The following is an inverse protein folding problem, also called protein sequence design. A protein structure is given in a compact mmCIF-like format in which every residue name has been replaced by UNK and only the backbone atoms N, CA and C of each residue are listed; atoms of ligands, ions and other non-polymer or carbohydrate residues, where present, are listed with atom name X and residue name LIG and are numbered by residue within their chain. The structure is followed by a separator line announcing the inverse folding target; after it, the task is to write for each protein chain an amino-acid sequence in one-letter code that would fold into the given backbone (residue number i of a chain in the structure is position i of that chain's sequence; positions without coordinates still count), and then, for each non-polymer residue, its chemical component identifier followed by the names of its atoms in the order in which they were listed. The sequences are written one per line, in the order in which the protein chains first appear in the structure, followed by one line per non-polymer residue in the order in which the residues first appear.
data_IF_017767144689
#
_entry.id   IF_017767144689
#
_cell.length_a   1.000
_cell.length_b   1.000
_cell.length_c   1.000
_cell.angle_alpha   90.00
_cell.angle_beta   90.00
_cell.angle_gamma   90.00
#
_symmetry.space_group_name_H-M   'P 1'
#
loop_
_entity.id
_entity.type
_entity.pdbx_description
1 polymer ?
#
# COMPACT_ATOMS: atom_id res chain seq x y z
N UNK A 1 34.44 5.53 9.61
CA UNK A 1 33.80 6.82 8.68
C UNK A 1 33.15 6.24 7.24
N UNK A 2 32.03 6.45 6.44
CA UNK A 2 31.51 5.63 5.50
C UNK A 2 31.16 7.13 4.75
N UNK A 3 31.54 6.95 3.29
CA UNK A 3 31.03 8.46 2.59
C UNK A 3 30.22 7.91 1.03
N UNK A 4 29.47 8.53 0.47
CA UNK A 4 28.98 8.72 -0.55
C UNK A 4 28.76 9.76 -1.02
N UNK A 5 28.56 9.54 -2.88
CA UNK A 5 28.55 10.72 -3.33
C UNK A 5 27.05 11.53 -3.29
N UNK A 6 25.66 10.48 -3.13
CA UNK A 6 24.77 11.39 -2.79
C UNK A 6 24.19 10.72 -1.55
N UNK A 7 22.92 11.68 -1.04
CA UNK A 7 21.80 11.08 0.30
C UNK A 7 21.10 10.13 -0.20
N UNK A 8 21.09 9.05 0.80
CA UNK A 8 19.91 8.26 0.53
C UNK A 8 18.21 8.84 0.97
N UNK A 9 17.83 7.96 -0.25
CA UNK A 9 17.54 7.36 -0.57
C UNK A 9 17.72 7.32 -2.17
N UNK A 10 18.64 8.43 -2.64
CA UNK A 10 19.16 8.58 -3.86
C UNK A 10 19.76 7.06 -4.49
N UNK A 11 20.32 7.35 -5.73
CA UNK A 11 21.11 6.32 -6.20
C UNK A 11 22.28 6.60 -6.35
N UNK A 12 23.38 6.44 -5.00
CA UNK A 12 24.59 6.42 -5.04
C UNK A 12 25.49 6.04 -6.00
N UNK A 13 26.31 6.34 -6.91
CA UNK A 13 27.55 5.68 -7.52
C UNK A 13 28.84 5.65 -7.06
N UNK A 14 28.99 6.61 -6.14
CA UNK A 14 30.31 6.27 -5.33
C UNK A 14 30.48 6.47 -4.29
N UNK A 15 31.48 5.88 -3.34
CA UNK A 15 31.63 5.91 -2.14
C UNK A 15 32.82 5.20 -1.19
N UNK A 16 33.33 5.74 0.11
CA UNK A 16 34.74 5.23 0.26
C UNK A 16 34.35 4.65 1.70
N UNK A 17 35.16 4.37 3.07
CA UNK A 17 34.97 3.79 3.93
C UNK A 17 36.64 4.46 4.57
N UNK A 18 36.75 4.92 5.53
CA UNK A 18 37.69 5.99 5.94
C UNK A 18 38.11 5.70 7.89
N UNK A 19 39.26 5.65 8.09
CA UNK A 19 39.45 5.82 9.37
C UNK A 19 40.60 6.98 9.65
N UNK A 20 39.96 7.74 10.74
CA UNK A 20 40.41 9.08 11.45
C UNK A 20 41.17 8.66 12.35
N UNK A 21 42.84 9.01 12.37
CA UNK A 21 43.37 8.87 14.05
C UNK A 21 43.14 10.26 14.30
N UNK A 22 42.55 9.90 15.78
CA UNK A 22 42.58 11.47 16.52
C UNK A 22 43.34 11.94 16.93
N UNK A 23 44.54 11.11 17.25
CA UNK A 23 45.20 11.90 18.20
C UNK A 23 46.34 12.66 16.99
N UNK A 24 46.31 11.87 16.00
CA UNK A 24 47.50 12.17 14.74
C UNK A 24 47.41 12.95 13.26
N UNK A 25 45.72 13.38 13.33
CA UNK A 25 44.48 13.64 12.06
C UNK A 25 44.70 13.51 11.45
N UNK A 26 45.38 12.01 11.57
CA UNK A 26 45.88 11.06 9.70
C UNK A 26 44.78 10.10 9.85
N UNK A 27 44.31 10.40 8.79
CA UNK A 27 43.13 9.62 8.04
C UNK A 27 43.66 8.31 6.92
N UNK A 28 43.28 7.14 6.87
CA UNK A 28 43.97 5.81 6.42
C UNK A 28 42.50 5.63 5.06
N UNK A 29 42.46 5.30 3.96
CA UNK A 29 41.44 4.75 3.40
C UNK A 29 41.71 3.27 3.70
N UNK A 30 40.13 2.83 4.13
CA UNK A 30 39.87 1.33 4.52
C UNK A 30 38.85 0.50 4.08
N UNK A 31 38.39 1.05 2.29
CA UNK A 31 37.40 0.79 2.09
C UNK A 31 37.59 -0.71 1.38
N UNK A 32 36.25 -1.38 1.48
CA UNK A 32 36.18 -2.80 1.60
C UNK A 32 36.21 -3.30 -0.67
N UNK A 33 35.81 -3.09 -0.40
CA UNK A 33 35.61 -2.66 -1.96
C UNK A 33 35.19 -1.48 -2.88
N UNK A 34 36.48 -0.72 -3.35
CA UNK A 34 35.64 -0.04 -4.73
C UNK A 34 34.68 0.12 -5.50
N UNK A 35 33.59 1.39 -5.21
CA UNK A 35 32.83 1.39 -6.46
C UNK A 35 34.09 1.67 -7.84
N UNK A 36 33.16 1.24 -9.23
CA UNK A 36 33.79 1.47 -10.63
C UNK A 36 34.06 2.62 -10.68
N UNK A 37 34.59 3.33 -11.46
CA UNK A 37 34.85 4.89 -11.89
C UNK A 37 33.45 4.91 -12.50
N UNK A 38 32.62 6.42 -12.54
CA UNK A 38 31.94 6.92 -13.07
C UNK A 38 32.06 6.98 -14.63
N UNK A 39 30.89 6.39 -15.00
CA UNK A 39 30.77 6.03 -16.56
C UNK A 39 31.33 4.47 -17.54
N UNK A 40 32.04 3.54 -16.01
CA UNK A 40 32.46 2.63 -16.81
C UNK A 40 31.52 1.55 -16.29
N UNK A 41 32.02 0.31 -17.12
CA UNK A 41 31.11 -0.94 -17.09
C UNK A 41 31.78 -1.78 -15.96
N UNK A 42 30.79 -1.70 -15.02
CA UNK A 42 31.15 -2.00 -13.54
C UNK A 42 30.03 -1.70 -12.24
N UNK A 43 30.36 -2.21 -10.76
CA UNK A 43 29.46 -1.90 -9.99
C UNK A 43 29.60 -0.47 -9.40
N UNK A 44 28.18 0.40 -9.50
CA UNK A 44 28.69 1.87 -8.89
C UNK A 44 28.06 2.02 -7.59
N UNK A 45 28.15 2.31 -6.68
CA UNK A 45 27.76 2.38 -4.99
C UNK A 45 28.36 2.82 -3.91
N UNK A 46 27.15 3.53 -3.35
CA UNK A 46 28.03 4.20 -1.83
C UNK A 46 27.73 3.09 -0.91
N UNK A 47 29.16 3.84 0.95
CA UNK A 47 28.71 3.21 1.55
C UNK A 47 28.39 3.72 3.02
N UNK A 48 26.44 3.52 3.49
CA UNK A 48 26.03 4.19 3.71
C UNK A 48 26.07 4.01 5.86
N UNK A 49 26.02 2.58 5.97
CA UNK A 49 26.18 2.81 7.79
C UNK A 49 27.40 2.01 8.02
N UNK A 50 28.42 2.22 8.74
CA UNK A 50 29.04 1.66 10.05
C UNK A 50 28.77 1.51 11.82
N UNK A 51 29.34 0.13 12.15
CA UNK A 51 28.81 0.10 13.41
C UNK A 51 30.55 -0.52 13.72
N UNK A 52 30.86 -0.55 14.74
CA UNK A 52 31.97 -0.64 15.95
C UNK A 52 31.26 -1.66 16.92
N UNK A 53 32.20 -2.87 16.73
CA UNK A 53 32.31 -4.01 17.76
C UNK A 53 32.81 -3.15 19.35
N UNK A 54 31.66 -3.27 19.92
CA UNK A 54 32.02 -2.33 21.78
C UNK A 54 33.18 -3.16 22.43
N UNK A 55 33.12 -4.30 22.27
CA UNK A 55 34.02 -5.53 22.80
C UNK A 55 35.19 -5.52 22.67
N UNK A 56 35.36 -4.93 21.23
CA UNK A 56 36.85 -5.04 20.49
C UNK A 56 36.55 -4.14 19.10
N UNK A 57 37.00 -2.94 19.72
CA UNK A 57 37.58 -2.09 18.80
C UNK A 57 37.98 -1.84 17.10
N UNK A 58 38.62 -2.74 17.26
CA UNK A 58 39.78 -3.07 16.01
C UNK A 58 38.28 -4.18 15.10
N UNK A 59 37.15 -4.53 15.90
CA UNK A 59 36.10 -5.40 14.87
C UNK A 59 35.22 -4.13 14.33
N UNK A 60 34.87 -3.72 12.80
CA UNK A 60 33.97 -2.73 12.27
C UNK A 60 33.33 -3.28 10.86
N UNK A 61 31.92 -3.36 11.32
CA UNK A 61 30.49 -3.37 10.06
C UNK A 61 30.49 -2.25 9.35
N UNK A 62 30.48 -2.16 7.77
CA UNK A 62 29.82 -1.33 6.90
C UNK A 62 29.11 -1.77 5.87
N UNK A 63 28.28 -1.52 5.94
CA UNK A 63 27.53 -1.24 4.57
C UNK A 63 27.19 -1.04 3.66
N UNK A 64 26.92 -1.73 2.09
CA UNK A 64 26.82 -1.06 0.40
C UNK A 64 25.31 -0.22 0.88
N UNK A 65 24.94 0.87 -0.04
CA UNK A 65 23.99 1.08 -0.75
C UNK A 65 24.07 1.43 -2.24
N UNK A 66 23.04 0.81 -2.65
CA UNK A 66 22.69 0.25 -4.40
C UNK A 66 24.19 -0.18 -5.16
N UNK A 67 24.85 -0.83 -4.87
CA UNK A 67 25.91 -2.01 -4.73
C UNK A 67 25.18 -2.98 -5.88
N UNK A 68 24.22 -2.99 -6.48
CA UNK A 68 23.30 -3.76 -7.44
C UNK A 68 24.03 -5.30 -7.98
N UNK A 69 23.73 -5.83 -8.47
CA UNK A 69 23.93 -7.41 -8.45
C UNK A 69 24.89 -7.91 -7.78
N UNK A 70 24.96 -8.90 -6.52
CA UNK A 70 23.84 -9.51 -6.32
C UNK A 70 22.62 -9.08 -5.86
N UNK A 71 23.32 -7.76 -4.52
CA UNK A 71 22.11 -7.29 -3.64
C UNK A 71 23.43 -6.28 -2.96
N UNK A 72 23.28 -5.40 -2.16
CA UNK A 72 24.05 -4.16 -1.24
C UNK A 72 24.51 -5.62 -0.44
N UNK A 73 25.97 -5.14 -0.08
CA UNK A 73 26.24 -6.27 0.91
C UNK A 73 26.68 -5.84 2.46
N UNK A 74 27.10 -6.68 3.77
CA UNK A 74 28.04 -5.68 4.74
C UNK A 74 29.29 -6.69 4.89
N UNK A 75 30.31 -5.37 4.80
CA UNK A 75 31.62 -6.05 5.09
C UNK A 75 32.06 -6.09 6.68
N UNK A 76 32.56 -7.09 6.93
CA UNK A 76 33.06 -6.99 8.52
C UNK A 76 34.54 -7.52 8.20
N UNK A 77 35.42 -6.36 9.37
CA UNK A 77 36.83 -6.47 9.23
C UNK A 77 36.53 -6.72 10.99
N UNK A 78 38.14 -7.42 11.17
CA UNK A 78 38.83 -7.71 12.30
C UNK A 78 39.84 -7.22 12.58
N UNK A 79 40.45 -6.43 12.07
CA UNK A 79 42.06 -5.17 12.21
C UNK A 79 41.61 -4.07 11.99
N UNK A 80 40.41 -3.31 11.99
CA UNK A 80 39.91 -2.31 12.37
C UNK A 80 40.52 -1.65 10.32
N UNK A 81 39.91 -2.31 9.44
CA UNK A 81 39.60 -2.11 8.64
C UNK A 81 40.96 -2.32 7.39
N UNK A 82 41.69 -2.83 7.89
CA UNK A 82 42.98 -3.29 7.29
C UNK A 82 42.29 -4.30 6.21
N UNK A 83 41.68 -5.43 6.67
CA UNK A 83 40.74 -6.78 5.67
C UNK A 83 39.95 -6.71 6.09
N UNK A 84 38.99 -7.48 5.21
CA UNK A 84 37.13 -7.43 5.16
C UNK A 84 36.87 -8.59 4.60
N UNK A 85 35.60 -9.25 5.26
CA UNK A 85 35.15 -10.02 4.69
C UNK A 85 33.69 -9.61 4.37
N UNK A 86 32.59 -10.22 2.62
CA UNK A 86 31.06 -9.78 2.92
C UNK A 86 30.99 -10.86 4.10
N UNK A 87 29.49 -10.65 4.38
CA UNK A 87 28.76 -11.48 5.16
C UNK A 87 27.57 -12.44 4.62
N UNK A 88 26.80 -11.55 3.40
CA UNK A 88 25.89 -11.85 2.87
C UNK A 88 25.91 -12.64 1.71
N UNK A 89 27.19 -12.52 1.05
CA UNK A 89 27.56 -13.64 -0.12
C UNK A 89 26.96 -15.22 -0.01
N UNK A 90 27.23 -15.67 0.99
CA UNK A 90 27.03 -16.95 1.46
C UNK A 90 25.88 -16.89 3.02
N UNK A 91 25.29 -16.06 3.13
CA UNK A 91 24.46 -16.31 4.00
C UNK A 91 23.19 -16.91 3.85
N UNK A 92 22.57 -17.70 4.52
CA UNK A 92 21.11 -18.20 4.53
C UNK A 92 20.28 -17.88 5.74
N UNK A 93 19.20 -17.56 4.52
CA UNK A 93 17.95 -16.94 5.32
C UNK A 93 16.50 -17.86 5.67
N UNK A 94 16.31 -16.92 6.66
CA UNK A 94 15.26 -17.34 7.05
C UNK A 94 13.95 -16.53 6.89
N UNK A 95 13.48 -16.47 5.78
CA UNK A 95 11.60 -16.11 5.67
C UNK A 95 10.66 -17.14 6.55
N UNK A 96 10.96 -17.72 7.45
CA UNK A 96 9.68 -18.57 8.30
C UNK A 96 8.56 -17.40 8.61
N UNK A 97 8.94 -16.08 9.27
CA UNK A 97 8.03 -15.10 9.79
C UNK A 97 7.46 -14.40 8.90
N UNK A 98 7.78 -14.05 7.88
CA UNK A 98 7.20 -13.56 6.49
C UNK A 98 7.25 -13.99 4.95
N UNK A 99 6.86 -15.30 4.92
CA UNK A 99 7.37 -16.54 3.96
C UNK A 99 7.58 -15.01 2.21
N UNK A 100 6.76 -14.15 2.17
CA UNK A 100 6.88 -13.31 0.95
C UNK A 100 8.07 -12.41 0.74
N UNK A 101 8.60 -12.52 1.84
CA UNK A 101 10.36 -11.78 1.75
C UNK A 101 11.03 -12.94 1.03
N UNK A 102 10.73 -14.03 0.70
CA UNK A 102 11.70 -15.00 -0.40
C UNK A 102 11.75 -14.29 -1.85
N UNK A 103 11.25 -13.72 -1.98
CA UNK A 103 11.03 -13.26 -3.62
C UNK A 103 11.48 -11.81 -3.75
N UNK A 104 11.92 -11.34 -2.00
CA UNK A 104 12.50 -9.76 -2.10
C UNK A 104 14.05 -9.60 -1.78
N UNK A 105 14.34 -8.87 -2.78
CA UNK A 105 15.64 -8.30 -2.75
C UNK A 105 16.34 -7.63 -2.02
N UNK A 106 17.33 -7.83 -0.90
CA UNK A 106 18.00 -7.05 -0.20
C UNK A 106 18.75 -5.67 -0.84
N UNK A 107 18.04 -4.52 -0.24
CA UNK A 107 18.39 -3.20 -0.49
C UNK A 107 18.32 -2.58 0.61
N UNK A 108 18.70 -0.93 0.32
CA UNK A 108 18.91 0.05 1.03
C UNK A 108 19.37 -0.10 2.42
N UNK A 109 20.50 -0.86 2.78
CA UNK A 109 21.09 -0.86 3.88
C UNK A 109 21.62 0.45 4.70
N UNK A 110 20.60 1.25 5.23
CA UNK A 110 20.67 2.36 5.53
C UNK A 110 21.61 2.01 7.22
N UNK A 111 21.40 0.98 7.68
CA UNK A 111 21.53 1.28 9.37
C UNK A 111 21.97 -0.08 9.41
N UNK A 112 23.38 -0.21 10.58
CA UNK A 112 23.68 -1.62 10.88
C UNK A 112 24.07 -1.61 11.98
N UNK A 113 23.50 -2.38 13.28
CA UNK A 113 23.95 -2.47 14.34
C UNK A 113 24.25 -4.03 15.15
N UNK A 114 26.05 -3.54 15.76
CA UNK A 114 26.34 -4.92 16.18
C UNK A 114 25.69 -4.86 18.05
N UNK A 115 24.88 -5.63 18.39
CA UNK A 115 24.96 -5.91 19.93
C UNK A 115 25.93 -5.46 21.00
N UNK A 116 25.62 -4.82 21.43
CA UNK A 116 26.94 -4.38 22.45
C UNK A 116 27.23 -5.23 23.76
N UNK A 117 26.37 -6.52 23.79
CA UNK A 117 26.19 -7.42 24.52
C UNK A 117 26.49 -8.19 24.01
N UNK A 118 26.72 -9.17 22.68
CA UNK A 118 26.93 -10.46 22.03
C UNK A 118 27.79 -10.16 20.99
N UNK A 119 28.80 -10.24 20.21
CA UNK A 119 29.34 -10.07 18.95
C UNK A 119 28.88 -10.69 18.22
N UNK A 120 28.34 -12.04 18.08
CA UNK A 120 27.40 -12.59 17.75
C UNK A 120 26.07 -12.15 17.11
N UNK A 121 25.26 -11.64 17.63
CA UNK A 121 24.46 -10.63 17.23
C UNK A 121 24.38 -9.45 16.59
N UNK A 122 24.08 -9.32 14.85
CA UNK A 122 23.80 -8.29 14.05
C UNK A 122 22.35 -7.91 14.02
N UNK A 123 21.94 -6.53 13.03
CA UNK A 123 20.91 -6.37 12.91
C UNK A 123 20.97 -5.27 11.78
N UNK A 124 20.30 -5.31 10.29
CA UNK A 124 20.36 -4.36 9.55
C UNK A 124 18.75 -4.13 8.91
N UNK A 125 19.01 -2.90 8.84
CA UNK A 125 17.69 -2.16 8.10
C UNK A 125 17.83 -2.20 6.38
N UNK A 126 16.58 -2.94 5.70
CA UNK A 126 16.18 -2.93 4.43
C UNK A 126 14.94 -2.06 3.60
N UNK A 127 14.79 -1.40 3.01
CA UNK A 127 13.58 -0.99 2.53
C UNK A 127 12.51 -1.87 2.82
N UNK A 128 12.31 -2.91 3.35
CA UNK A 128 11.45 -3.90 3.65
C UNK A 128 11.54 -4.54 5.03
N UNK A 129 12.25 -4.10 5.58
CA UNK A 129 12.46 -4.61 7.52
C UNK A 129 13.76 -5.09 7.62
N UNK A 130 14.12 -5.84 9.10
CA UNK A 130 14.63 -5.85 9.41
C UNK A 130 14.93 -7.10 9.66
N UNK A 131 16.83 -6.92 9.25
CA UNK A 131 17.09 -8.51 9.30
C UNK A 131 17.94 -8.61 10.57
N UNK A 132 18.37 -9.94 11.41
CA UNK A 132 19.39 -10.08 12.72
C UNK A 132 19.71 -11.57 12.08
N UNK A 133 21.09 -11.45 12.71
CA UNK A 133 22.02 -12.96 12.95
C UNK A 133 22.10 -13.07 14.02
N UNK A 134 22.52 -13.97 14.87
CA UNK A 134 22.87 -14.51 15.51
C UNK A 134 24.15 -15.60 15.96
N UNK A 135 25.03 -15.57 14.60
CA UNK A 135 26.36 -15.97 13.97
C UNK A 135 27.06 -15.05 13.85
N UNK A 136 26.86 -13.74 13.58
CA UNK A 136 28.42 -13.22 12.90
C UNK A 136 29.50 -13.78 12.79
N UNK A 137 29.86 -13.91 14.14
CA UNK A 137 31.03 -14.24 14.20
C UNK A 137 31.69 -15.45 12.80
N UNK A 138 30.79 -16.29 12.99
CA UNK A 138 31.12 -17.36 11.84
C UNK A 138 32.03 -17.15 10.54
N UNK A 139 31.66 -16.04 10.29
CA UNK A 139 32.48 -14.97 9.00
C UNK A 139 33.88 -15.21 9.46
N UNK A 140 34.41 -14.99 10.62
CA UNK A 140 35.90 -14.78 11.06
C UNK A 140 36.82 -15.88 10.11
N UNK A 141 35.63 -16.99 10.72
CA UNK A 141 36.04 -18.52 10.45
C UNK A 141 36.08 -18.94 8.88
N UNK A 142 35.59 -18.35 8.34
CA UNK A 142 34.95 -18.31 6.84
C UNK A 142 33.76 -19.17 6.19
N UNK A 143 32.84 -19.33 7.49
CA UNK A 143 31.64 -20.21 7.67
C UNK A 143 30.62 -19.31 7.08
N UNK A 144 29.63 -19.41 6.83
CA UNK A 144 28.10 -18.78 6.31
C UNK A 144 27.73 -18.46 7.47
N UNK A 145 27.32 -16.74 7.79
CA UNK A 145 26.36 -16.29 8.72
C UNK A 145 24.87 -17.01 8.31
N UNK A 146 23.82 -16.98 8.77
CA UNK A 146 22.45 -17.18 9.17
C UNK A 146 21.62 -15.81 9.52
N UNK A 147 20.69 -15.50 8.70
CA UNK A 147 19.54 -14.29 8.97
C UNK A 147 18.22 -14.70 8.95
N UNK A 148 17.66 -13.82 10.29
CA UNK A 148 15.96 -14.49 9.94
C UNK A 148 15.61 -13.02 10.09
N UNK A 149 14.31 -13.00 9.19
CA UNK A 149 13.32 -11.72 9.24
C UNK A 149 12.51 -11.35 10.53
N UNK A 150 13.15 -10.35 11.57
CA UNK A 150 12.88 -9.78 12.57
C UNK A 150 12.50 -8.58 12.91
N UNK A 151 10.86 -8.48 11.84
CA UNK A 151 9.87 -7.47 11.74
C UNK A 151 8.72 -7.76 12.42
N UNK A 152 8.70 -8.73 13.62
CA UNK A 152 7.40 -9.42 13.95
C UNK A 152 7.00 -7.98 14.83
N UNK A 153 5.39 -7.85 14.49
CA UNK A 153 4.65 -6.70 15.21
C UNK A 153 5.43 -5.40 14.31
N UNK A 154 6.29 -5.55 13.49
CA UNK A 154 6.84 -3.92 12.38
C UNK A 154 5.75 -3.56 11.59
N UNK A 155 4.59 -3.41 11.44
CA UNK A 155 4.19 -3.42 10.25
C UNK A 155 4.01 -1.70 9.85
N UNK A 156 5.16 -1.29 8.21
CA UNK A 156 4.87 -0.11 8.01
C UNK A 156 4.60 0.06 6.49
N UNK A 157 3.42 -1.21 6.11
CA UNK A 157 3.06 -0.86 4.74
C UNK A 157 2.42 0.44 4.82
N UNK A 158 2.32 0.84 3.33
CA UNK A 158 0.95 1.25 3.03
C UNK A 158 0.03 1.00 2.26
N UNK A 159 -1.54 0.78 2.61
CA UNK A 159 -2.30 0.12 2.29
C UNK A 159 -2.81 1.77 1.12
N UNK A 160 -3.64 1.49 0.39
CA UNK A 160 -3.68 2.08 -0.97
C UNK A 160 -5.38 1.78 -1.25
N UNK A 161 -5.47 0.23 -0.98
CA UNK A 161 -6.67 0.03 -1.43
C UNK A 161 -7.12 -1.13 -0.82
N UNK A 162 -8.05 -1.62 0.18
CA UNK A 162 -8.72 -2.82 1.21
C UNK A 162 -10.13 -3.10 -0.10
N UNK A 163 -10.18 -4.24 0.56
CA UNK A 163 -11.92 -5.12 0.08
C UNK A 163 -11.96 -5.71 0.49
N UNK A 164 -13.26 -6.48 0.98
CA UNK A 164 -13.42 -7.45 2.45
C UNK A 164 -14.39 -8.38 1.59
N UNK A 165 -14.50 -8.96 0.50
CA UNK A 165 -15.45 -9.84 0.14
C UNK A 165 -16.26 -10.60 0.34
N UNK A 166 -17.76 -11.14 0.88
CA UNK A 166 -18.36 -11.79 0.97
C UNK A 166 -18.20 -13.18 1.56
N UNK A 167 -17.66 -13.64 0.34
CA UNK A 167 -16.82 -15.11 0.25
C UNK A 167 -15.40 -15.22 0.07
N UNK A 168 -14.69 -16.29 0.08
CA UNK A 168 -13.02 -16.35 0.32
C UNK A 168 -12.58 -16.20 1.17
N UNK A 169 -11.29 -14.97 0.69
CA UNK A 169 -10.27 -14.73 1.82
C UNK A 169 -11.32 -13.20 2.33
N UNK A 170 -10.69 -13.16 4.05
CA UNK A 170 -11.37 -12.22 5.03
C UNK A 170 -10.43 -10.56 4.16
N UNK A 171 -9.61 -10.57 3.50
CA UNK A 171 -9.41 -9.27 3.27
C UNK A 171 -8.40 -9.46 2.19
N UNK A 172 -8.61 -8.56 1.44
CA UNK A 172 -7.66 -8.45 0.17
C UNK A 172 -7.18 -7.19 -0.04
N UNK A 173 -5.83 -6.95 0.35
CA UNK A 173 -4.75 -5.52 0.13
C UNK A 173 -3.84 -5.44 -1.23
N UNK A 174 -4.40 -4.18 -1.90
CA UNK A 174 -3.02 -3.02 -2.23
C UNK A 174 -2.61 -2.58 -1.81
N UNK A 175 -1.79 -2.55 -1.63
CA UNK A 175 -0.31 -2.19 -0.46
C UNK A 175 0.80 -1.17 -1.92
N UNK A 176 1.38 -0.18 -1.39
CA UNK A 176 2.44 0.64 -1.75
C UNK A 176 4.11 -0.47 -2.00
N UNK A 177 4.68 -0.58 -3.09
CA UNK A 177 5.94 -1.20 -3.17
C UNK A 177 5.89 -2.59 -2.91
N UNK A 178 4.96 -3.52 -2.39
CA UNK A 178 4.99 -4.96 -2.32
C UNK A 178 4.17 -5.15 -2.88
N UNK A 179 3.25 -4.80 -4.07
CA UNK A 179 1.87 -5.01 -4.97
C UNK A 179 0.62 -4.86 -4.33
N UNK A 180 0.37 -6.20 -3.23
CA UNK A 180 -0.54 -6.47 -2.02
C UNK A 180 -0.95 -7.93 -2.11
N UNK A 181 -1.93 -8.27 -1.29
CA UNK A 181 -2.00 -9.78 -0.66
C UNK A 181 -3.30 -10.28 -0.57
N UNK A 182 -3.30 -11.33 -0.83
CA UNK A 182 -4.44 -12.38 0.33
C UNK A 182 -4.64 -12.73 1.34
N UNK A 183 -5.47 -12.34 2.36
CA UNK A 183 -5.08 -12.74 3.70
C UNK A 183 -6.94 -13.32 4.01
N UNK A 184 -6.06 -14.43 3.86
CA UNK A 184 -7.03 -15.68 4.89
C UNK A 184 -6.85 -16.01 5.83
N UNK A 185 -6.13 -15.66 6.93
CA UNK A 185 -6.22 -15.72 8.41
C UNK A 185 -5.04 -14.40 8.81
N UNK A 186 -6.15 -13.90 9.48
CA UNK A 186 -5.24 -12.34 9.98
C UNK A 186 -4.10 -12.14 10.95
N UNK A 187 -3.67 -13.60 11.29
CA UNK A 187 -2.98 -13.76 12.53
C UNK A 187 -1.63 -14.24 11.54
N UNK A 188 -1.70 -14.79 10.54
CA UNK A 188 -0.47 -15.22 9.59
C UNK A 188 0.02 -14.52 8.75
N UNK A 189 1.40 -14.33 8.39
CA UNK A 189 2.17 -13.85 7.22
C UNK A 189 1.19 -14.29 5.87
N UNK A 190 1.04 -13.38 4.83
CA UNK A 190 0.76 -14.12 3.42
C UNK A 190 2.20 -14.58 3.01
N UNK A 191 1.77 -15.92 2.25
CA UNK A 191 3.04 -16.75 1.75
C UNK A 191 3.57 -16.08 0.54
N UNK A 192 2.71 -15.27 -0.47
CA UNK A 192 3.36 -14.56 -0.94
C UNK A 192 2.40 -13.04 -1.47
N UNK A 193 3.27 -12.41 -2.18
CA UNK A 193 2.95 -10.74 -2.82
C UNK A 193 1.72 -11.93 -3.89
N UNK A 194 0.48 -11.11 -4.64
CA UNK A 194 -0.08 -11.78 -5.41
C UNK A 194 0.60 -12.18 -6.75
N UNK A 195 0.55 -13.44 -7.23
CA UNK A 195 1.22 -13.86 -8.61
C UNK A 195 0.54 -13.54 -9.76
N UNK A 196 1.15 -13.68 -10.68
CA UNK A 196 1.07 -13.18 -12.03
C UNK A 196 1.99 -11.22 -12.03
N UNK A 197 1.29 -10.29 -12.91
CA UNK A 197 2.22 -9.21 -13.11
C UNK A 197 1.92 -8.41 -11.82
N UNK A 198 3.72 -8.55 -11.10
CA UNK A 198 4.65 -7.27 -11.05
C UNK A 198 4.45 -5.80 -10.69
N UNK A 199 3.10 -5.76 -10.09
CA UNK A 199 2.65 -4.26 -9.70
C UNK A 199 4.21 -3.92 -8.92
N UNK A 200 4.72 -2.43 -8.76
CA UNK A 200 4.72 -2.10 -7.80
C UNK A 200 3.54 -1.51 -6.59
N UNK A 201 3.01 -0.68 -6.66
CA UNK A 201 1.92 -0.65 -6.10
C UNK A 201 0.29 -0.92 -6.81
N UNK A 202 -0.29 -1.89 -5.98
CA UNK A 202 -1.60 -1.93 -6.46
C UNK A 202 -2.52 -0.75 -5.65
N UNK A 203 -2.98 0.16 -6.43
CA UNK A 203 -3.03 1.41 -6.41
C UNK A 203 -4.62 1.90 -5.79
N UNK A 204 -5.53 0.94 -7.03
CA UNK A 204 -6.96 0.22 -6.68
C UNK A 204 -7.40 -0.78 -6.51
N UNK A 205 -8.50 -1.37 -5.95
CA UNK A 205 -9.01 -2.76 -6.31
C UNK A 205 -10.88 -2.67 -5.66
N UNK A 206 -11.26 -3.48 -7.15
CA UNK A 206 -12.29 -3.64 -6.72
C UNK A 206 -12.99 -5.36 -7.20
N UNK A 207 -13.99 -5.58 -6.67
CA UNK A 207 -14.69 -7.08 -7.00
C UNK A 207 -16.28 -6.40 -7.42
N UNK A 208 -16.97 -7.54 -8.13
CA UNK A 208 -18.18 -8.18 -8.38
C UNK A 208 -19.33 -8.34 -7.22
N UNK A 209 -19.56 -7.84 -6.80
CA UNK A 209 -20.48 -8.19 -5.82
C UNK A 209 -21.25 -9.39 -5.40
N UNK A 210 -21.97 -10.13 -6.70
CA UNK A 210 -22.79 -11.16 -6.96
C UNK A 210 -21.74 -12.32 -7.47
N UNK A 211 -20.58 -12.11 -8.04
CA UNK A 211 -19.36 -12.92 -8.29
C UNK A 211 -18.38 -12.74 -7.80
N UNK A 212 -17.77 -12.54 -6.09
CA UNK A 212 -16.84 -11.86 -5.48
C UNK A 212 -15.31 -12.44 -5.49
N UNK A 213 -15.40 -13.72 -6.46
CA UNK A 213 -13.53 -14.38 -6.84
C UNK A 213 -13.61 -13.14 -8.26
N UNK A 214 -14.88 -12.95 -8.84
CA UNK A 214 -14.28 -11.99 -9.88
C UNK A 214 -13.52 -10.72 -9.18
N UNK A 215 -12.61 -10.54 -9.49
CA UNK A 215 -11.62 -9.24 -9.05
C UNK A 215 -11.06 -8.01 -10.20
N UNK A 216 -10.67 -6.93 -9.95
CA UNK A 216 -9.99 -6.12 -10.79
C UNK A 216 -9.14 -5.41 -10.08
N UNK A 217 -7.79 -5.00 -10.22
CA UNK A 217 -7.04 -3.91 -9.99
C UNK A 217 -6.23 -3.38 -10.94
N UNK A 218 -5.74 -2.28 -10.46
CA UNK A 218 -4.45 -1.47 -11.22
C UNK A 218 -3.87 -0.99 -10.51
N UNK A 219 -2.68 -0.37 -10.97
CA UNK A 219 -1.43 0.19 -10.35
C UNK A 219 -0.66 0.47 -11.05
N UNK A 220 1.09 0.70 -10.81
CA UNK A 220 1.98 1.02 -11.78
C UNK A 220 3.36 0.11 -11.05
N UNK A 221 4.10 0.66 -11.98
CA UNK A 221 5.68 -0.71 -12.15
C UNK A 221 6.66 0.00 -11.26
N UNK A 222 7.93 -0.76 -11.16
CA UNK A 222 9.03 -0.17 -10.49
C UNK A 222 9.73 0.59 -11.65
N UNK A 223 9.89 0.75 -12.92
CA UNK A 223 10.44 1.19 -13.88
C UNK A 223 9.63 2.43 -14.08
N UNK A 224 8.46 2.78 -13.31
CA UNK A 224 7.29 3.97 -13.68
C UNK A 224 7.23 4.62 -15.25
N UNK A 225 7.31 3.27 -15.79
CA UNK A 225 7.19 3.52 -16.95
C UNK A 225 5.56 3.43 -17.39
N UNK A 226 4.93 2.11 -17.30
CA UNK A 226 4.04 1.44 -16.96
C UNK A 226 2.79 1.46 -16.26
N UNK A 227 1.72 1.65 -16.55
CA UNK A 227 0.07 1.55 -15.64
C UNK A 227 0.09 0.15 -15.82
N UNK A 228 -0.43 -0.52 -15.03
CA UNK A 228 -1.04 -1.69 -15.36
C UNK A 228 -2.43 -2.07 -14.64
N UNK A 229 -3.24 -3.27 -15.56
CA UNK A 229 -4.66 -3.48 -15.28
C UNK A 229 -4.91 -4.84 -14.99
N UNK A 230 -4.86 -5.27 -14.35
CA UNK A 230 -5.38 -6.85 -14.30
C UNK A 230 -6.43 -7.46 -13.78
N UNK A 231 -7.09 -8.22 -14.21
CA UNK A 231 -8.23 -9.58 -13.50
C UNK A 231 -8.00 -10.59 -12.52
N UNK A 232 -8.69 -11.19 -11.93
CA UNK A 232 -8.73 -12.27 -11.37
C UNK A 232 -9.92 -12.96 -11.09
N UNK A 233 -10.27 -14.33 -11.51
CA UNK A 233 -11.47 -15.34 -11.10
C UNK A 233 -11.42 -16.04 -9.95
N UNK A 234 -10.69 -15.78 -9.01
CA UNK A 234 -10.45 -17.02 -7.64
C UNK A 234 -9.92 -16.16 -6.73
N UNK A 235 -10.46 -15.08 -6.44
CA UNK A 235 -10.49 -14.07 -5.29
C UNK A 235 -8.88 -13.35 -5.41
N UNK A 236 -8.57 -13.09 -6.07
CA UNK A 236 -7.30 -12.77 -5.99
C UNK A 236 -5.91 -13.58 -6.01
N UNK A 237 -5.75 -14.87 -5.74
CA UNK A 237 -5.03 -15.48 -5.99
C UNK A 237 -4.15 -15.48 -7.14
N UNK A 238 -5.02 -15.72 -8.72
CA UNK A 238 -4.04 -15.67 -9.93
C UNK A 238 -4.45 -14.45 -10.12
N UNK A 239 -3.95 -13.59 -11.19
CA UNK A 239 -4.08 -12.06 -11.67
C UNK A 239 -3.55 -12.71 -13.05
N UNK A 240 -4.50 -11.91 -14.09
CA UNK A 240 -3.92 -12.05 -15.20
C UNK A 240 -3.87 -10.61 -16.15
N UNK A 241 -3.17 -9.85 -16.50
CA UNK A 241 -3.09 -8.91 -17.03
C UNK A 241 -4.43 -8.48 -18.21
N UNK A 242 -4.67 -7.08 -17.76
CA UNK A 242 -5.24 -7.10 -19.03
C UNK A 242 -4.98 -6.97 -20.61
N UNK A 243 -5.34 -7.18 -21.77
CA UNK A 243 -4.88 -7.47 -22.77
C UNK A 243 -4.54 -6.44 -23.71
N UNK A 244 -6.04 -5.19 -22.99
CA UNK A 244 -5.23 -4.09 -24.02
C UNK A 244 -5.32 -2.63 -22.76
N UNK A 245 -4.93 -1.79 -22.17
CA UNK A 245 -4.48 -0.78 -21.73
C UNK A 245 -5.64 0.92 -22.26
N UNK A 246 -6.29 1.12 -21.30
CA UNK A 246 -7.06 2.34 -21.93
C UNK A 246 -5.92 3.47 -22.50
N UNK A 247 -6.38 4.54 -23.55
CA UNK A 247 -5.33 5.17 -24.11
C UNK A 247 -5.10 6.24 -22.98
N UNK A 248 -3.71 6.50 -22.67
CA UNK A 248 -3.38 7.61 -21.46
C UNK A 248 -3.63 9.06 -22.01
N UNK A 249 -3.88 9.70 -21.29
CA UNK A 249 -4.59 10.87 -21.44
C UNK A 249 -3.01 12.06 -22.10
N UNK A 250 -2.12 11.71 -21.46
CA UNK A 250 -0.98 12.54 -21.49
C UNK A 250 0.71 11.17 -21.36
N UNK A 251 0.88 10.25 -22.65
CA UNK A 251 2.05 9.95 -22.65
C UNK A 251 3.39 10.43 -22.13
N UNK A 252 3.37 11.93 -21.34
CA UNK A 252 4.55 11.62 -21.09
C UNK A 252 4.72 11.76 -19.69
N UNK A 253 3.33 11.87 -19.09
CA UNK A 253 2.94 11.22 -17.78
C UNK A 253 3.28 9.91 -17.11
N UNK A 254 4.40 9.97 -15.89
CA UNK A 254 4.81 8.57 -15.18
C UNK A 254 4.27 7.97 -14.71
N UNK A 255 2.64 8.35 -14.16
CA UNK A 255 2.57 7.75 -13.33
C UNK A 255 0.17 7.37 -13.27
N UNK A 256 0.15 7.59 -14.86
CA UNK A 256 -1.66 8.34 -14.81
C UNK A 256 -2.34 6.33 -14.69
N UNK A 257 -1.82 6.17 -13.52
CA UNK A 257 -2.85 5.01 -13.15
C UNK A 257 -4.32 5.45 -12.49
N UNK A 258 -4.95 4.84 -12.12
CA UNK A 258 -6.41 5.74 -11.59
C UNK A 258 -7.25 4.13 -11.23
N UNK A 259 -8.83 5.27 -10.51
CA UNK A 259 -9.98 4.33 -10.15
C UNK A 259 -10.43 3.39 -11.12
N UNK A 260 -10.36 1.93 -11.03
CA UNK A 260 -10.93 0.87 -11.59
C UNK A 260 -12.12 0.24 -10.50
N UNK A 261 -13.52 0.12 -11.26
CA UNK A 261 -14.52 -0.37 -10.73
C UNK A 261 -15.05 -1.26 -11.37
N UNK A 262 -15.69 -3.01 -10.71
CA UNK A 262 -16.55 -3.35 -11.50
C UNK A 262 -17.75 -3.40 -11.06
N UNK A 263 -18.62 -3.80 -12.24
CA UNK A 263 -19.76 -4.33 -11.83
C UNK A 263 -20.25 -4.86 -10.97
N UNK A 264 -21.83 -5.17 -10.33
CA UNK A 264 -21.94 -6.05 -9.54
C UNK A 264 -22.07 -7.95 -9.72
N UNK A 265 -22.59 -7.71 -11.05
CA UNK A 265 -22.16 -9.53 -11.56
C UNK A 265 -21.05 -9.61 -12.72
N UNK A 266 -19.92 -8.30 -12.58
CA UNK A 266 -18.59 -8.51 -13.07
C UNK A 266 -18.57 -8.22 -14.94
N UNK A 267 -19.20 -7.75 -15.30
CA UNK A 267 -19.43 -7.66 -16.92
C UNK A 267 -18.96 -6.68 -17.38
N UNK A 268 -19.07 -5.43 -16.56
CA UNK A 268 -18.38 -4.30 -16.87
C UNK A 268 -17.34 -3.69 -16.06
N UNK A 269 -16.34 -3.10 -16.69
CA UNK A 269 -15.33 -2.54 -15.65
C UNK A 269 -15.12 -1.28 -16.26
N UNK A 270 -15.03 -0.49 -15.44
CA UNK A 270 -15.26 1.13 -15.41
C UNK A 270 -13.48 1.73 -14.89
N UNK A 271 -12.60 1.92 -15.40
CA UNK A 271 -11.27 2.86 -15.50
C UNK A 271 -10.59 4.17 -15.73
N UNK A 272 -10.62 4.89 -15.09
CA UNK A 272 -10.50 6.57 -15.16
C UNK A 272 -8.61 6.39 -14.79
N UNK A 273 -8.08 6.87 -16.09
CA UNK A 273 -6.38 6.72 -15.74
C UNK A 273 -6.67 8.58 -15.29
N UNK A 274 -5.83 8.78 -14.62
CA UNK A 274 -5.36 10.38 -14.19
C UNK A 274 -5.02 11.07 -15.67
N UNK A 275 -5.80 12.51 -15.37
CA UNK A 275 -5.91 12.92 -16.14
C UNK A 275 -6.77 12.89 -17.41
N UNK A 276 -7.28 11.73 -17.21
CA UNK A 276 -8.97 11.30 -18.67
C UNK A 276 -9.72 11.50 -18.13
N UNK A 277 -10.85 10.91 -19.01
CA UNK A 277 -12.02 10.31 -18.82
C UNK A 277 -12.08 8.78 -18.89
N UNK A 278 -13.13 8.80 -18.17
CA UNK A 278 -13.55 7.08 -17.54
C UNK A 278 -13.50 6.45 -18.81
N UNK A 279 -12.87 4.80 -19.17
CA UNK A 279 -12.93 4.16 -19.99
C UNK A 279 -13.83 3.00 -19.37
N UNK A 280 -14.64 1.96 -20.55
CA UNK A 280 -15.37 1.02 -20.26
C UNK A 280 -14.67 -0.10 -21.24
N UNK A 281 -14.72 -1.15 -20.97
CA UNK A 281 -14.51 -2.66 -20.89
C UNK A 281 -15.63 -3.72 -20.91
N UNK A 282 -16.25 -4.37 -21.59
CA UNK A 282 -16.93 -5.52 -21.74
C UNK A 282 -16.73 -6.52 -22.11
N UNK A 283 -15.37 -6.86 -22.32
CA UNK A 283 -14.41 -8.11 -22.48
C UNK A 283 -13.08 -8.30 -21.71
N UNK A 284 -13.17 -8.14 -20.62
CA UNK A 284 -12.11 -8.05 -19.68
C UNK A 284 -10.81 -6.85 -19.71
N UNK A 285 -11.04 -6.13 -20.29
CA UNK A 285 -9.56 -5.46 -20.60
C UNK A 285 -9.13 -5.58 -21.87
N UNK A 286 -10.31 -6.58 -22.82
CA UNK A 286 -9.69 -6.85 -24.30
C UNK A 286 -9.80 -5.29 -24.88
N UNK A 287 -10.16 -4.71 -24.51
CA UNK A 287 -10.40 -3.01 -25.78
C UNK A 287 -11.35 -2.53 -24.59
N UNK A 288 -11.27 -1.00 -24.96
CA UNK A 288 -11.45 0.21 -23.90
C UNK A 288 -12.56 0.84 -24.66
N UNK A 289 -13.37 1.67 -24.55
CA UNK A 289 -14.42 2.80 -25.13
C UNK A 289 -14.53 4.02 -24.27
N UNK A 290 -14.35 5.18 -24.76
CA UNK A 290 -14.74 6.28 -24.03
C UNK A 290 -16.13 6.42 -23.25
N UNK A 291 -16.12 6.95 -22.18
CA UNK A 291 -17.59 7.09 -21.15
C UNK A 291 -17.73 8.38 -22.01
N UNK A 292 -19.23 8.88 -21.76
CA UNK A 292 -19.72 10.09 -22.28
C UNK A 292 -20.24 10.60 -21.20
N UNK A 293 -20.29 12.38 -20.87
CA UNK A 293 -21.02 12.67 -19.95
C UNK A 293 -20.56 12.63 -18.31
N UNK A 294 -19.19 12.07 -18.37
CA UNK A 294 -18.30 12.18 -17.18
C UNK A 294 -17.55 12.97 -17.30
N UNK A 295 -16.99 13.77 -16.29
CA UNK A 295 -15.85 14.53 -16.48
C UNK A 295 -14.41 14.07 -16.10
N UNK A 296 -13.78 14.51 -16.87
CA UNK A 296 -12.02 14.38 -16.31
C UNK A 296 -11.82 13.59 -15.02
N UNK A 297 -10.79 12.79 -15.04
CA UNK A 297 -10.65 12.46 -13.35
C UNK A 297 -12.15 12.16 -12.45
N UNK A 298 -13.07 11.65 -12.76
CA UNK A 298 -14.19 10.80 -12.28
C UNK A 298 -13.77 9.46 -11.53
N UNK A 299 -13.90 9.18 -10.09
CA UNK A 299 -13.50 7.97 -9.74
C UNK A 299 -14.89 6.95 -10.44
N UNK A 300 -15.25 6.05 -10.43
CA UNK A 300 -16.37 5.38 -10.98
C UNK A 300 -16.60 4.39 -9.54
N UNK A 301 -17.75 4.27 -8.99
CA UNK A 301 -18.26 3.48 -7.97
C UNK A 301 -19.05 2.77 -8.61
N UNK A 302 -19.63 1.46 -8.53
CA UNK A 302 -20.08 0.45 -9.00
C UNK A 302 -21.23 0.04 -7.91
N UNK A 303 -22.79 0.36 -8.16
CA UNK A 303 -23.64 -0.31 -7.08
C UNK A 303 -23.23 -1.44 -7.23
N UNK A 304 -23.70 -2.17 -5.61
CA UNK A 304 -23.36 -3.67 -5.49
C UNK A 304 -24.65 -4.22 -5.66
N UNK A 305 -25.57 -4.00 -5.94
CA UNK A 305 -26.78 -4.96 -6.63
C UNK A 305 -27.16 -4.62 -7.94
N UNK A 306 -27.03 -3.83 -8.64
CA UNK A 306 -27.39 -3.24 -9.80
C UNK A 306 -26.46 -3.14 -10.83
N UNK A 307 -26.05 -4.22 -12.12
CA UNK A 307 -25.08 -4.28 -12.54
C UNK A 307 -24.91 -3.32 -13.88
N UNK A 308 -25.89 -2.35 -14.39
CA UNK A 308 -25.59 -1.59 -14.74
C UNK A 308 -25.77 0.13 -14.20
N UNK A 309 -25.75 0.34 -13.06
CA UNK A 309 -25.82 1.35 -12.15
C UNK A 309 -23.83 1.72 -11.64
N UNK A 310 -23.60 2.80 -11.72
CA UNK A 310 -22.20 3.11 -11.47
C UNK A 310 -22.69 4.94 -10.81
N UNK A 311 -21.68 5.07 -9.94
CA UNK A 311 -21.96 6.73 -10.00
C UNK A 311 -20.45 7.18 -9.56
N UNK A 312 -20.11 8.35 -9.42
CA UNK A 312 -19.07 9.45 -9.27
C UNK A 312 -19.01 10.66 -8.68
N UNK A 313 -18.42 10.58 -7.50
CA UNK A 313 -18.65 12.96 -7.23
C UNK A 313 -17.55 13.36 -7.58
N UNK A 314 -17.53 14.61 -8.34
CA UNK A 314 -16.61 15.48 -9.05
C UNK A 314 -16.49 16.23 -7.84
N UNK A 315 -15.54 16.05 -6.80
CA UNK A 315 -15.49 17.06 -5.92
C UNK A 315 -15.09 18.42 -6.17
N UNK A 316 -14.41 18.70 -7.39
CA UNK A 316 -13.83 19.99 -7.73
C UNK A 316 -15.30 21.09 -8.11
N UNK A 317 -15.95 20.30 -8.62
CA UNK A 317 -17.44 20.59 -9.21
C UNK A 317 -18.39 20.93 -8.34
N UNK A 318 -18.73 20.26 -7.07
CA UNK A 318 -19.39 19.68 -6.07
C UNK A 318 -20.77 18.90 -6.68
N UNK A 319 -20.42 18.09 -7.87
CA UNK A 319 -22.06 17.38 -8.66
C UNK A 319 -21.60 15.65 -8.67
N UNK A 320 -22.56 15.09 -8.46
CA UNK A 320 -23.01 13.76 -8.03
C UNK A 320 -23.32 13.34 -9.69
N UNK A 321 -22.41 12.47 -9.95
CA UNK A 321 -22.62 11.67 -11.26
C UNK A 321 -23.29 10.29 -10.97
N UNK A 322 -24.13 9.67 -12.32
CA UNK A 322 -24.99 8.39 -12.29
C UNK A 322 -24.92 8.43 -13.91
N UNK A 323 -24.83 7.27 -13.93
CA UNK A 323 -24.83 6.26 -14.70
C UNK A 323 -25.94 4.91 -14.68
N UNK A 324 -26.52 4.27 -15.54
CA UNK A 324 -27.64 3.43 -15.05
C UNK A 324 -27.84 2.23 -16.25
N UNK A 325 -26.57 3.07 -17.53
CA UNK A 325 -26.39 2.06 -18.61
C UNK A 325 -25.32 1.16 -18.62
N UNK A 326 -24.69 0.72 -17.86
CA UNK A 326 -23.67 0.05 -17.49
C UNK A 326 -22.17 1.01 -18.06
N UNK A 327 -22.21 1.67 -17.57
CA UNK A 327 -21.48 2.97 -17.58
C UNK A 327 -21.14 3.56 -19.22
N UNK A 328 -22.20 3.53 -19.93
CA UNK A 328 -21.67 4.10 -21.29
C UNK A 328 -22.19 5.39 -21.23
N UNK A 329 -22.72 6.16 -20.13
CA UNK A 329 -23.37 7.43 -20.32
C UNK A 329 -23.50 7.96 -18.60
N UNK A 330 -22.73 9.07 -18.29
CA UNK A 330 -22.89 9.72 -17.21
C UNK A 330 -23.88 10.63 -16.89
N UNK A 331 -24.73 10.84 -16.04
CA UNK A 331 -25.93 12.20 -16.45
C UNK A 331 -25.10 12.92 -14.53
N UNK A 332 -25.30 14.26 -14.62
CA UNK A 332 -25.16 14.92 -13.55
C UNK A 332 -26.31 15.29 -13.13
N UNK A 333 -26.35 14.23 -11.91
CA UNK A 333 -27.71 13.66 -11.41
C UNK A 333 -27.93 14.60 -9.75
N UNK A 334 -26.89 15.10 -9.19
CA UNK A 334 -27.24 16.17 -7.67
C UNK A 334 -25.88 17.31 -7.71
N UNK A 335 -26.34 18.40 -8.06
CA UNK A 335 -25.32 19.65 -7.66
C UNK A 335 -25.59 20.31 -6.67
N UNK A 336 -24.21 21.05 -6.61
CA UNK A 336 -24.19 22.22 -5.30
C UNK A 336 -23.57 20.79 -4.24
N UNK A 337 -23.15 20.50 -4.29
CA UNK A 337 -22.56 19.21 -3.00
C UNK A 337 -21.23 20.15 -2.84
N UNK A 338 -20.63 20.29 -1.52
CA UNK A 338 -19.21 20.27 -1.32
C UNK A 338 -18.44 21.28 -1.94
N UNK A 339 -17.35 21.67 -2.14
CA UNK A 339 -16.37 21.72 -3.41
C UNK A 339 -15.07 21.36 -2.39
N UNK A 340 -13.87 20.83 -2.77
CA UNK A 340 -13.06 20.95 -2.42
C UNK A 340 -11.47 21.36 -3.82
N UNK A 341 -10.90 21.38 -3.05
CA UNK A 341 -9.27 21.85 -3.50
C UNK A 341 -8.66 21.52 -4.08
N UNK A 342 -8.03 21.57 -5.35
CA UNK A 342 -6.84 20.98 -5.86
C UNK A 342 -5.90 20.57 -4.90
N UNK A 343 -5.19 19.18 -4.70
CA UNK A 343 -3.83 19.51 -4.10
C UNK A 343 -2.96 20.16 -4.16
N UNK A 344 -1.94 19.72 -3.32
CA UNK A 344 -0.93 21.30 -3.72
C UNK A 344 0.35 20.85 -4.44
N UNK A 345 0.06 19.31 -4.51
CA UNK A 345 0.84 18.96 -5.60
C UNK A 345 -0.14 18.72 -7.05
N UNK A 346 -0.81 19.14 -7.45
CA UNK A 346 -1.97 19.06 -8.65
C UNK A 346 -3.13 17.82 -8.67
N UNK A 347 -2.93 17.48 -7.74
CA UNK A 347 -3.72 15.76 -7.47
C UNK A 347 -5.39 16.48 -7.87
N UNK A 348 -5.85 15.79 -8.31
CA UNK A 348 -7.51 15.71 -8.35
C UNK A 348 -8.22 14.90 -6.77
N UNK A 349 -8.98 15.58 -5.74
CA UNK A 349 -9.38 15.03 -4.45
C UNK A 349 -9.98 14.62 -4.79
N UNK A 350 -9.41 13.24 -4.35
CA UNK A 350 -10.29 11.43 -4.67
C UNK A 350 -11.73 11.93 -3.61
N UNK A 351 -12.92 11.83 -3.31
CA UNK A 351 -13.84 11.91 -2.36
C UNK A 351 -14.28 10.47 -2.25
N UNK A 352 -14.16 10.10 -0.92
CA UNK A 352 -14.91 8.67 -0.52
C UNK A 352 -16.38 8.56 -0.90
N UNK A 353 -16.31 7.32 -1.94
CA UNK A 353 -17.71 6.83 -2.28
C UNK A 353 -17.83 5.97 -2.03
N UNK A 354 -18.75 5.26 -1.09
CA UNK A 354 -19.44 3.49 -1.44
C UNK A 354 -21.05 3.42 -1.48
N UNK A 355 -20.77 2.53 -2.62
CA UNK A 355 -22.36 1.97 -2.56
C UNK A 355 -22.72 0.99 -1.57
N UNK A 356 -23.89 0.86 -1.03
CA UNK A 356 -24.49 0.01 0.25
C UNK A 356 -24.29 -1.51 -1.04
N UNK A 357 -23.78 -2.50 0.05
CA UNK A 357 -23.89 -3.95 -0.32
C UNK A 357 -25.68 -4.34 0.10
N UNK A 358 -25.97 -4.94 -0.80
CA UNK A 358 -27.54 -5.34 -0.88
C UNK A 358 -28.51 -4.44 -0.57
N UNK A 359 -28.19 -2.81 -0.59
CA UNK A 359 -29.30 -1.65 -1.00
C UNK A 359 -28.93 -1.57 -2.25
N UNK A 360 -29.84 -1.72 -3.50
CA UNK A 360 -29.33 -0.69 -4.61
C UNK A 360 -30.12 0.30 -5.01
N UNK A 361 -28.95 1.39 -5.66
CA UNK A 361 -29.35 2.84 -5.55
C UNK A 361 -29.12 3.36 -4.89
N UNK A 362 -28.19 3.27 -3.86
CA UNK A 362 -28.05 3.32 -2.45
C UNK A 362 -26.41 4.00 -1.86
N UNK A 363 -25.98 5.00 -1.80
CA UNK A 363 -24.24 5.23 -1.65
C UNK A 363 -24.28 6.65 -0.56
N UNK A 364 -22.96 6.36 -0.04
CA UNK A 364 -22.75 7.24 0.78
C UNK A 364 -21.21 8.12 0.64
N UNK A 365 -21.31 9.37 0.74
CA UNK A 365 -20.48 10.43 0.00
C UNK A 365 -19.69 11.23 1.18
N UNK A 366 -18.65 11.10 1.58
CA UNK A 366 -18.20 11.64 2.53
C UNK A 366 -17.90 13.37 1.29
N UNK A 367 -18.49 14.25 2.13
CA UNK A 367 -18.13 15.58 0.42
C UNK A 367 -17.99 16.77 1.69
N UNK A 368 -17.22 17.61 1.41
CA UNK A 368 -16.39 18.89 2.60
C UNK A 368 -16.54 18.87 4.52
N UNK A 369 -15.64 17.06 4.23
CA UNK A 369 -15.96 16.51 6.11
C UNK A 369 -17.20 16.55 6.00
N UNK A 370 -17.91 16.41 5.65
CA UNK A 370 -19.73 15.49 6.01
C UNK A 370 -20.06 14.45 5.41
N UNK A 371 -20.73 13.67 6.14
CA UNK A 371 -21.37 12.71 5.14
C UNK A 371 -22.58 12.49 4.90
N UNK A 372 -23.01 12.24 3.80
CA UNK A 372 -23.85 12.33 2.86
C UNK A 372 -24.33 11.13 2.27
N UNK A 373 -26.52 10.78 2.85
CA UNK A 373 -26.52 9.66 2.69
C UNK A 373 -27.42 9.58 1.52
N UNK A 374 -27.13 9.06 0.19
CA UNK A 374 -28.01 9.28 -0.90
C UNK A 374 -29.21 7.86 -1.20
N UNK A 375 -29.70 7.83 -2.02
CA UNK A 375 -30.76 6.82 -1.79
C UNK A 375 -31.39 6.94 -3.43
N UNK A 376 -32.22 6.00 -3.94
CA UNK A 376 -33.22 6.33 -5.35
C UNK A 376 -32.26 6.87 -6.33
N UNK A 377 -30.80 5.85 -6.53
CA UNK A 377 -29.69 6.23 -6.95
C UNK A 377 -29.36 8.09 -7.53
N UNK A 378 -28.78 8.48 -6.29
CA UNK A 378 -28.41 10.13 -6.69
C UNK A 378 -28.97 10.67 -6.01
N UNK A 379 -30.93 10.53 -6.29
CA UNK A 379 -31.64 11.48 -6.60
C UNK A 379 -32.05 12.24 -5.16
N UNK A 380 -32.12 11.41 -4.22
CA UNK A 380 -32.30 12.14 -2.66
C UNK A 380 -31.44 11.97 -2.06
N UNK A 381 -31.21 13.05 -1.24
CA UNK A 381 -29.66 13.41 -0.07
C UNK A 381 -30.08 13.59 1.03
N UNK A 382 -29.57 13.21 2.18
CA UNK A 382 -29.55 13.56 3.38
C UNK A 382 -27.95 13.49 3.96
N UNK A 383 -28.08 14.60 4.87
CA UNK A 383 -26.54 14.70 5.62
C UNK A 383 -26.92 13.96 6.81
N UNK A 384 -26.04 12.94 7.34
CA UNK A 384 -25.92 12.93 8.82
C UNK A 384 -24.82 13.08 9.56
N UNK A 385 -25.85 13.80 10.52
CA UNK A 385 -25.28 15.12 11.06
C UNK A 385 -24.22 15.01 12.83
N UNK A 386 -24.93 13.97 12.69
CA UNK A 386 -24.10 13.91 14.05
C UNK A 386 -22.36 13.48 14.30
N UNK A 387 -21.83 13.56 12.81
CA UNK A 387 -20.06 12.95 12.96
C UNK A 387 -19.69 14.75 12.06
N UNK A 388 -18.57 14.95 12.13
CA UNK A 388 -17.65 15.71 11.50
C UNK A 388 -16.53 15.29 11.20
N UNK A 389 -15.50 16.32 10.65
CA UNK A 389 -14.39 15.93 10.17
C UNK A 389 -14.13 14.40 9.24
N UNK A 390 -15.05 14.01 8.86
CA UNK A 390 -14.98 12.86 8.38
C UNK A 390 -14.29 12.08 7.48
N UNK A 391 -13.31 11.42 7.29
CA UNK A 391 -12.37 10.66 6.57
C UNK A 391 -12.55 9.73 5.78
N UNK A 392 -13.37 8.54 6.33
CA UNK A 392 -13.64 7.55 5.66
C UNK A 392 -14.75 7.11 6.05
N UNK A 393 -15.71 6.25 5.46
CA UNK A 393 -16.60 5.34 5.82
C UNK A 393 -16.57 4.09 4.85
N UNK A 394 -17.47 3.06 5.46
CA UNK A 394 -17.62 1.31 4.92
C UNK A 394 -18.62 0.93 5.70
N UNK A 395 -18.40 -0.77 5.10
CA UNK A 395 -19.79 -1.29 5.26
C UNK A 395 -19.64 -2.64 5.56
N UNK A 396 -20.19 -3.13 7.02
CA UNK A 396 -19.66 -4.46 7.53
C UNK A 396 -21.07 -5.39 7.92
N UNK A 397 -20.79 -6.54 8.37
CA UNK A 397 -22.14 -7.40 8.31
C UNK A 397 -23.46 -6.47 9.08
N UNK A 398 -24.39 -6.78 9.06
CA UNK A 398 -25.69 -6.22 9.88
C UNK A 398 -25.26 -6.75 11.35
N UNK A 399 -25.86 -5.50 12.52
CA UNK A 399 -26.36 -6.28 13.45
C UNK A 399 -27.42 -7.22 13.67
N UNK A 400 -27.02 -8.40 14.77
CA UNK A 400 -28.24 -9.22 14.27
C UNK A 400 -29.36 -8.76 15.00
N UNK A 401 -30.35 -8.74 14.14
CA UNK A 401 -32.19 -8.20 13.60
C UNK A 401 -31.69 -7.23 12.82
N UNK A 402 -31.06 -6.51 12.51
CA UNK A 402 -31.10 -5.84 11.17
C UNK A 402 -30.39 -6.39 10.17
N UNK A 403 -31.51 -5.67 8.83
CA UNK A 403 -30.94 -6.53 7.48
C UNK A 403 -30.29 -5.05 6.80
N UNK A 404 -29.98 -3.88 7.56
CA UNK A 404 -29.19 -3.15 7.07
C UNK A 404 -27.45 -3.14 8.02
N UNK A 405 -26.30 -2.74 6.71
CA UNK A 405 -25.06 -2.92 6.81
C UNK A 405 -24.86 -2.10 8.07
N UNK A 406 -23.78 -3.06 9.28
CA UNK A 406 -23.31 -2.07 10.01
C UNK A 406 -22.43 -1.02 9.22
N UNK A 407 -22.34 0.61 9.73
CA UNK A 407 -21.42 1.36 9.30
C UNK A 407 -20.49 1.48 10.26
N UNK A 408 -19.16 1.89 9.30
CA UNK A 408 -18.11 2.61 10.27
C UNK A 408 -17.31 3.54 9.65
N UNK A 409 -17.28 4.56 10.30
CA UNK A 409 -16.42 6.00 10.01
C UNK A 409 -15.25 6.69 10.76
N UNK A 410 -14.61 6.82 10.13
CA UNK A 410 -13.37 7.78 11.05
C UNK A 410 -13.21 8.99 10.99
N UNK A 411 -14.12 9.64 11.93
CA UNK A 411 -14.23 11.42 12.08
C UNK A 411 -14.12 11.49 13.48
N UNK A 412 -14.83 13.08 13.73
CA UNK A 412 -15.46 13.28 14.98
C UNK A 412 -16.82 13.01 15.32
N UNK A 413 -16.79 12.75 16.28
CA UNK A 413 -18.31 12.81 17.29
C UNK A 413 -18.06 13.26 18.53
N UNK A 414 -19.04 14.73 18.46
CA UNK A 414 -18.99 15.14 19.96
C UNK A 414 -17.47 15.94 20.34
N UNK A 415 -16.64 16.07 19.36
CA UNK A 415 -15.15 16.56 19.72
C UNK A 415 -14.34 15.11 19.90
N UNK A 416 -14.55 14.23 19.96
CA UNK A 416 -13.46 13.01 20.22
C UNK A 416 -13.60 12.63 18.76
N UNK A 417 -12.40 12.94 18.00
CA UNK A 417 -11.81 12.10 17.12
C UNK A 417 -11.30 10.52 17.24
N UNK A 418 -11.65 10.01 16.11
CA UNK A 418 -11.65 7.90 16.25
C UNK A 418 -12.21 7.59 15.14
N UNK A 419 -12.59 6.32 15.57
CA UNK A 419 -13.63 5.56 14.85
C UNK A 419 -15.30 5.05 15.37
N UNK A 420 -15.74 5.02 14.38
CA UNK A 420 -17.07 4.98 14.64
C UNK A 420 -18.25 3.97 14.12
N UNK A 421 -19.00 3.37 15.10
CA UNK A 421 -19.88 1.82 14.44
C UNK A 421 -21.64 2.53 14.19
N UNK A 422 -22.01 2.65 13.83
CA UNK A 422 -23.93 2.82 13.44
C UNK A 422 -24.07 1.50 12.72
N UNK A 423 -25.31 0.84 13.96
CA UNK A 423 -25.99 -0.39 13.63
C UNK A 423 -27.58 0.09 12.83
N UNK A 424 -28.08 1.20 13.09
CA UNK A 424 -29.41 1.83 12.54
C UNK A 424 -29.40 2.20 11.44
N UNK A 425 -28.00 2.56 10.58
CA UNK A 425 -28.36 3.61 9.24
C UNK A 425 -28.10 4.99 9.40
N UNK A 426 -27.17 5.04 10.79
CA UNK A 426 -26.29 6.22 10.92
C UNK A 426 -27.00 7.34 11.32
N UNK A 427 -27.73 6.36 12.47
CA UNK A 427 -29.05 7.62 13.31
C UNK A 427 -27.99 7.71 14.65
N UNK A 428 -27.42 6.95 15.14
CA UNK A 428 -26.89 6.36 16.18
C UNK A 428 -25.41 5.86 16.62
N UNK A 429 -24.35 6.43 16.87
CA UNK A 429 -22.95 6.13 16.67
C UNK A 429 -22.10 5.77 18.14
N UNK A 430 -21.70 4.70 18.23
CA UNK A 430 -21.02 4.15 19.31
C UNK A 430 -19.23 4.43 18.69
N UNK A 431 -18.79 4.72 19.38
CA UNK A 431 -17.03 4.98 19.67
C UNK A 431 -16.41 3.59 19.55
N UNK A 432 -15.55 3.30 18.52
CA UNK A 432 -15.03 1.71 18.54
C UNK A 432 -13.25 1.89 18.56
N UNK A 433 -12.76 3.13 19.03
CA UNK A 433 -11.64 3.33 19.51
C UNK A 433 -11.14 4.10 20.40
N UNK A 434 -10.07 3.37 21.11
CA UNK A 434 -9.64 4.71 22.41
C UNK A 434 -8.76 5.76 22.07
N UNK A 435 -8.54 6.06 23.04
CA UNK A 435 -6.75 7.44 23.18
C UNK A 435 -5.63 7.02 23.02
N UNK A 436 -5.66 5.50 23.25
CA UNK A 436 -4.17 4.53 23.24
C UNK A 436 -4.48 4.35 21.60
N UNK A 437 -5.10 3.75 20.90
CA UNK A 437 -5.60 3.21 19.67
C UNK A 437 -6.17 4.19 18.18
N UNK A 438 -5.18 5.24 18.26
CA UNK A 438 -5.82 6.08 17.60
C UNK A 438 -5.06 5.69 16.19
N UNK A 439 -3.96 5.63 16.01
CA UNK A 439 -3.17 5.27 14.99
C UNK A 439 -2.86 6.33 13.80
N UNK A 440 -3.25 7.68 14.03
CA UNK A 440 -3.12 8.78 12.74
C UNK A 440 -4.39 8.66 12.18
N UNK A 441 -4.17 8.98 10.96
CA UNK A 441 -5.73 9.35 10.17
C UNK A 441 -6.22 8.50 9.42
N UNK A 442 -7.01 7.67 9.58
CA UNK A 442 -7.69 6.25 8.76
C UNK A 442 -8.41 6.62 7.27
N UNK A 443 -7.47 6.77 6.65
CA UNK A 443 -8.27 7.13 5.18
C UNK A 443 -8.55 5.76 4.37
N UNK A 444 -8.71 4.68 4.72
CA UNK A 444 -9.21 3.36 3.38
C UNK A 444 -9.71 2.99 5.13
N UNK A 445 -11.13 2.43 4.85
CA UNK A 445 -11.60 1.38 6.17
C UNK A 445 -12.81 0.70 5.19
N UNK A 446 -13.03 -0.31 5.77
CA UNK A 446 -14.14 -1.41 5.41
C UNK A 446 -14.22 -1.68 6.78
N UNK A 447 -15.82 -2.81 6.64
CA UNK A 447 -16.25 -3.56 7.23
C UNK A 447 -15.92 -5.39 6.81
N UNK A 448 -16.12 -6.13 7.94
CA UNK A 448 -15.93 -7.18 7.19
C UNK A 448 -17.78 -7.71 6.77
N UNK A 449 -17.95 -8.42 5.91
CA UNK A 449 -19.67 -8.81 5.45
C UNK A 449 -20.10 -10.19 6.10
N UNK A 450 -19.15 -10.95 6.68
CA UNK A 450 -19.35 -12.15 7.16
C UNK A 450 -19.12 -11.75 8.51
N UNK A 451 -18.07 -10.71 9.56
CA UNK A 451 -17.85 -11.02 10.57
C UNK A 451 -18.92 -9.57 11.34
N UNK A 452 -19.62 -9.59 12.25
CA UNK A 452 -20.43 -8.06 13.14
C UNK A 452 -19.53 -7.39 13.79
N UNK A 453 -19.23 -6.26 13.47
CA UNK A 453 -18.64 -5.12 14.19
C UNK A 453 -17.55 -5.35 13.84
N UNK A 454 -16.45 -6.44 13.17
CA UNK A 454 -15.28 -6.33 12.70
C UNK A 454 -14.71 -5.07 11.51
N UNK A 455 -14.06 -4.32 11.82
CA UNK A 455 -13.38 -3.06 10.63
C UNK A 455 -12.22 -3.53 10.70
N UNK A 456 -11.40 -3.07 9.10
CA UNK A 456 -10.28 -3.09 8.75
C UNK A 456 -9.78 -1.55 8.44
N UNK A 457 -9.24 -1.00 8.77
CA UNK A 457 -8.26 0.40 8.37
C UNK A 457 -7.37 0.59 8.07
N UNK A 458 -6.62 1.69 7.35
CA UNK A 458 -5.35 1.66 6.97
C UNK A 458 -4.99 3.09 7.44
N UNK A 459 -4.29 3.20 8.30
CA UNK A 459 -3.28 4.24 8.51
C UNK A 459 -2.02 4.17 8.16
N UNK A 460 -1.67 5.28 7.68
CA UNK A 460 -0.29 5.22 6.61
C UNK A 460 0.72 5.07 7.22
N UNK A 461 1.16 4.29 6.64
CA UNK A 461 2.91 3.87 7.27
C UNK A 461 2.64 3.00 8.67
N UNK A 462 1.71 2.08 9.16
CA UNK A 462 1.65 1.07 9.98
C UNK A 462 0.62 0.37 9.72
N UNK A 463 0.63 0.06 8.31
CA UNK A 463 0.15 -1.77 7.84
C UNK A 463 -1.35 -1.23 7.95
N UNK A 464 -2.26 -2.45 8.03
CA UNK A 464 -3.34 -2.93 8.01
C UNK A 464 -4.03 -3.13 10.14
N UNK A 465 -4.55 -2.35 10.52
CA UNK A 465 -5.58 -2.70 11.36
C UNK A 465 -6.32 -3.24 11.54
N UNK A 466 -6.96 -4.12 12.13
CA UNK A 466 -8.31 -4.64 12.47
C UNK A 466 -8.94 -4.50 13.56
N UNK A 467 -9.84 -4.30 14.17
CA UNK A 467 -10.60 -4.46 15.18
C UNK A 467 -11.87 -5.38 15.13
N UNK A 468 -12.24 -5.85 16.21
CA UNK A 468 -13.37 -6.42 16.64
C UNK A 468 -13.98 -5.95 18.26
N UNK A 469 -15.52 -6.25 18.60
CA UNK A 469 -15.97 -5.93 19.88
C UNK A 469 -15.56 -7.05 20.54
N UNK A 470 -15.02 -6.36 21.93
CA UNK A 470 -14.20 -7.18 22.95
C UNK A 470 -15.28 -8.34 23.51
N UNK A 471 -14.76 -9.87 23.51
CA UNK A 471 -15.70 -10.74 24.01
C UNK A 471 -16.23 -10.75 25.51
#
# INVERSE_FOLDING_TARGET
MTYADQPGPNRMTDGAVWKLDTATDRWTEVTPEKPAPAGTDGRHFGYAAVCVDRSDPATVVVTTWNREKPFDEIYRSTDGGRTWRPLLERATWDHSSAPYTDTMTHHWMSDIEIDPHSRDRMMFTTGYGIWATDNATAADRGEPTRWSFESRNLEETVPLSLVSPPEGAHLISGLGDVDGFVHDDLSQSPEARFPGPRFKNTETLDFAATHPALMVRSGTTYQWDKIHGAWSEDGGRHWQSFAATPPSPDATKRFSSGPIALSADGSVILWTLHGGLPQRSTDRGGSWSPVTGAPVDLAPVADRVEPGTFYGYDALAGILYVSTDGGQTFEATLRGLPKAERQWWGGVPQPEVRAVPGHAGELWVVAGEKLYRFTERGRTVSVVPALAKVGSVGFGKPAPGSDYPAIFAAAVLDGQDGLFRSDDAGKTWVSISDAQHRYGSARLLTGDPRVFGRVYFAPHGRGIVYGEPAK
#
